data_IF_323393369310
#
_entry.id   IF_323393369310
#
_cell.length_a   1.000
_cell.length_b   1.000
_cell.length_c   1.000
_cell.angle_alpha   90.00
_cell.angle_beta   90.00
_cell.angle_gamma   90.00
#
_symmetry.space_group_name_H-M   'P 1'
#
loop_
_entity.id
_entity.type
_entity.pdbx_description
1 polymer ?
#
# COMPACT_ATOMS: atom_id res chain seq x y z
N UNK A 1 -4.54 -19.94 11.24
CA UNK A 1 -5.30 -18.87 10.16
C UNK A 1 -4.59 -18.75 9.13
N UNK A 2 -4.79 -18.46 7.41
CA UNK A 2 -4.42 -18.62 6.45
C UNK A 2 -4.53 -17.22 6.30
N UNK A 3 -3.27 -16.37 5.24
CA UNK A 3 -3.41 -15.33 5.03
C UNK A 3 -3.07 -15.61 2.88
N UNK A 4 -4.26 -15.11 2.14
CA UNK A 4 -4.21 -15.41 1.07
C UNK A 4 -3.68 -16.75 1.04
N UNK A 5 -3.12 -17.40 0.07
CA UNK A 5 -2.59 -18.83 0.01
C UNK A 5 -1.44 -19.48 1.20
N UNK A 6 -1.42 -18.71 1.55
CA UNK A 6 -0.16 -18.79 2.88
C UNK A 6 -0.86 -19.52 4.05
N UNK A 7 -0.11 -20.36 4.77
CA UNK A 7 -0.31 -20.12 6.63
C UNK A 7 0.09 -18.61 6.62
N UNK A 8 -0.28 -18.59 8.26
CA UNK A 8 0.19 -17.71 8.85
C UNK A 8 1.72 -17.48 8.96
N UNK A 9 2.55 -18.58 9.39
CA UNK A 9 4.02 -19.03 9.54
C UNK A 9 4.45 -18.87 7.94
N UNK A 10 4.23 -19.20 7.27
CA UNK A 10 4.68 -19.02 5.91
C UNK A 10 4.77 -17.42 5.25
N UNK A 11 3.76 -17.07 5.22
CA UNK A 11 3.85 -15.43 5.40
C UNK A 11 4.40 -14.47 5.96
N UNK A 12 4.79 -15.20 7.02
CA UNK A 12 5.57 -14.45 8.53
C UNK A 12 7.08 -14.28 7.13
N UNK A 13 7.45 -15.97 6.85
CA UNK A 13 8.51 -15.66 6.19
C UNK A 13 9.04 -14.98 4.56
N UNK A 14 7.52 -15.18 4.29
CA UNK A 14 7.71 -14.39 3.13
C UNK A 14 7.57 -12.85 2.99
N UNK A 15 7.27 -12.05 4.52
CA UNK A 15 7.23 -10.80 5.18
C UNK A 15 9.09 -10.62 5.17
N UNK A 16 9.18 -11.32 5.98
CA UNK A 16 11.14 -11.56 6.24
C UNK A 16 12.12 -11.43 4.92
N UNK A 17 11.64 -12.48 3.95
CA UNK A 17 12.43 -12.29 2.55
C UNK A 17 11.99 -10.82 1.45
N UNK A 18 10.40 -10.47 1.64
CA UNK A 18 10.40 -9.30 0.79
C UNK A 18 10.83 -7.82 1.24
N UNK A 19 10.48 -7.48 2.52
CA UNK A 19 10.89 -6.77 3.53
C UNK A 19 11.89 -6.27 4.22
N UNK A 20 13.01 -7.77 4.34
CA UNK A 20 13.99 -7.78 5.19
C UNK A 20 13.68 -7.68 6.92
N UNK A 21 13.04 -7.63 7.19
CA UNK A 21 12.44 -8.31 8.72
C UNK A 21 10.65 -8.34 8.92
N UNK A 22 10.39 -8.73 9.87
CA UNK A 22 8.77 -9.41 9.92
C UNK A 22 8.18 -8.01 10.87
N UNK A 23 7.62 -7.29 9.66
CA UNK A 23 7.24 -5.84 10.63
C UNK A 23 5.84 -6.15 10.83
N UNK A 24 5.15 -6.09 11.96
CA UNK A 24 3.77 -5.82 12.23
C UNK A 24 2.68 -5.23 11.23
N UNK A 25 3.35 -4.38 10.53
CA UNK A 25 2.12 -3.49 9.79
C UNK A 25 1.94 -4.38 8.81
N UNK A 26 2.59 -4.82 8.16
CA UNK A 26 2.83 -6.27 6.94
C UNK A 26 1.83 -7.22 7.24
N UNK A 27 1.87 -7.63 8.43
CA UNK A 27 0.75 -8.95 9.07
C UNK A 27 -0.64 -8.52 8.92
N UNK A 28 -0.49 -6.97 9.34
CA UNK A 28 -1.97 -6.44 9.68
C UNK A 28 -2.61 -6.23 8.07
N UNK A 29 -1.55 -6.03 6.95
CA UNK A 29 -1.95 -5.56 5.91
C UNK A 29 -2.03 -7.04 5.02
N UNK A 30 -1.70 -7.64 5.21
CA UNK A 30 -2.14 -9.01 4.52
C UNK A 30 -3.92 -9.40 5.53
N UNK A 31 -3.70 -9.44 6.55
CA UNK A 31 -5.22 -9.89 7.02
C UNK A 31 -6.13 -8.81 6.32
N UNK A 32 -5.68 -7.26 6.27
CA UNK A 32 -6.73 -6.22 4.94
C UNK A 32 -6.96 -6.41 3.70
N UNK A 33 -6.07 -7.18 2.98
CA UNK A 33 -5.64 -7.62 1.67
C UNK A 33 -6.55 -8.84 1.44
N UNK A 34 -6.68 -9.54 2.47
CA UNK A 34 -7.94 -10.94 2.57
C UNK A 34 -9.29 -10.48 2.57
N UNK A 35 -9.53 -9.34 3.73
CA UNK A 35 -10.91 -8.71 3.31
C UNK A 35 -11.19 -8.14 2.67
N UNK A 36 -10.61 -7.37 2.37
CA UNK A 36 -10.67 -6.69 0.73
C UNK A 36 -10.98 -7.60 -0.41
N UNK A 37 -10.43 -8.61 -0.59
CA UNK A 37 -10.56 -9.61 -1.55
C UNK A 37 -11.83 -10.43 -1.27
N UNK A 38 -12.46 -11.02 -0.08
CA UNK A 38 -13.56 -11.43 0.24
C UNK A 38 -14.53 -10.71 -0.05
N UNK A 39 -14.34 -9.19 -0.33
CA UNK A 39 -15.42 -8.02 -0.46
C UNK A 39 -15.50 -7.29 -1.59
N UNK A 40 -14.75 -7.58 -2.51
CA UNK A 40 -14.55 -6.88 -3.59
C UNK A 40 -15.76 -6.92 -4.30
N UNK A 41 -16.65 -5.68 -5.16
CA UNK A 41 -17.42 -5.81 -6.07
C UNK A 41 -17.09 -6.41 -7.43
N UNK A 42 -18.30 -6.77 -8.03
CA UNK A 42 -18.30 -6.98 -9.45
C UNK A 42 -17.20 -6.55 -10.35
N UNK A 43 -16.50 -7.26 -10.96
CA UNK A 43 -15.55 -6.88 -12.13
C UNK A 43 -14.12 -7.89 -11.83
N UNK A 44 -13.11 -8.10 -12.96
CA UNK A 44 -12.23 -8.72 -12.97
C UNK A 44 -10.84 -8.34 -13.25
N UNK A 45 -10.67 -6.99 -12.81
CA UNK A 45 -9.42 -5.71 -12.80
C UNK A 45 -9.79 -4.89 -11.78
N UNK A 46 -8.78 -4.95 -10.76
CA UNK A 46 -8.60 -4.15 -9.41
C UNK A 46 -7.20 -3.59 -9.41
N UNK A 47 -7.27 -2.48 -8.94
CA UNK A 47 -6.23 -1.58 -8.52
C UNK A 47 -6.13 -1.34 -6.99
N UNK A 48 -5.03 -1.30 -6.60
CA UNK A 48 -5.06 -1.12 -4.96
C UNK A 48 -4.07 0.67 -5.07
N UNK A 49 -4.96 1.40 -3.37
CA UNK A 49 -4.41 1.93 -3.41
C UNK A 49 -4.06 2.00 -1.56
N UNK A 50 -2.97 2.29 -1.36
CA UNK A 50 -2.28 2.82 0.61
C UNK A 50 -2.06 4.08 0.81
N UNK A 51 -3.27 4.06 1.31
CA UNK A 51 -3.07 5.37 2.34
C UNK A 51 -1.96 6.03 3.26
N UNK A 52 -0.70 5.16 3.19
CA UNK A 52 0.82 5.08 3.58
C UNK A 52 1.47 4.49 3.05
N UNK A 53 2.86 5.34 2.95
CA UNK A 53 4.02 4.27 2.46
C UNK A 53 4.75 3.31 3.61
N UNK A 54 4.06 3.16 4.26
CA UNK A 54 4.54 2.48 5.79
C UNK A 54 4.70 1.03 5.85
N UNK A 55 5.34 -0.16 5.71
CA UNK A 55 4.64 -1.64 5.29
C UNK A 55 3.92 -2.05 4.19
N UNK A 56 2.41 -1.39 4.43
CA UNK A 56 1.18 -1.97 3.54
C UNK A 56 1.37 -2.26 2.61
N UNK A 57 1.80 -0.82 1.55
CA UNK A 57 1.83 -1.31 0.01
C UNK A 57 2.97 -2.62 -0.11
N UNK A 58 4.05 -3.58 0.78
CA UNK A 58 4.36 -4.56 0.52
C UNK A 58 3.33 -5.67 0.71
N UNK A 59 2.45 -5.77 1.77
CA UNK A 59 1.49 -6.78 2.10
C UNK A 59 0.60 -6.94 0.71
N UNK A 60 0.49 -5.95 -0.47
CA UNK A 60 -0.39 -5.71 -1.28
C UNK A 60 0.59 -6.51 -2.65
N UNK A 61 1.88 -6.42 -2.57
CA UNK A 61 2.93 -6.51 -3.59
C UNK A 61 2.89 -8.29 -2.84
N UNK A 62 3.31 -8.65 -1.96
CA UNK A 62 3.41 -10.19 -1.58
C UNK A 62 1.82 -10.89 -2.34
N UNK A 63 0.46 -10.50 -2.08
CA UNK A 63 -0.50 -11.31 -1.66
C UNK A 63 -0.88 -10.89 -3.14
N UNK A 64 -0.34 -9.78 -3.72
CA UNK A 64 -1.53 -9.56 -5.35
C UNK A 64 -0.50 -9.10 -6.34
N UNK A 65 -0.78 -9.19 -7.94
CA UNK A 65 -0.26 -8.62 -8.88
C UNK A 65 -0.12 -7.21 -9.17
N UNK A 66 -1.08 -6.64 -7.94
CA UNK A 66 -0.89 -5.07 -7.83
C UNK A 66 0.73 -4.45 -7.41
N UNK A 67 1.41 -3.90 -8.28
CA UNK A 67 3.22 -3.78 -7.56
C UNK A 67 2.49 -1.81 -7.72
N UNK A 68 4.36 -1.51 -7.61
CA UNK A 68 4.46 -0.02 -8.00
C UNK A 68 5.10 0.07 -8.95
N UNK A 69 5.50 -1.01 -9.41
CA UNK A 69 5.83 -1.22 -11.04
C UNK A 69 4.92 -1.67 -11.78
N UNK A 70 4.30 -1.66 -11.84
CA UNK A 70 2.99 -2.23 -13.22
C UNK A 70 2.23 -0.96 -12.79
N UNK A 71 2.14 0.14 -11.78
CA UNK A 71 1.29 1.19 -11.98
C UNK A 71 -0.04 0.74 -10.87
N UNK A 72 -0.22 -0.36 -10.86
CA UNK A 72 -1.82 -0.85 -10.42
C UNK A 72 -2.03 -0.72 -8.08
N UNK A 73 -0.72 -0.31 -7.83
CA UNK A 73 -0.88 -0.38 -6.54
C UNK A 73 0.00 1.53 -6.38
N UNK A 74 -1.17 1.83 -5.64
CA UNK A 74 -0.48 3.46 -6.12
C UNK A 74 -0.58 3.34 -3.75
N UNK A 75 0.30 4.84 -3.86
CA UNK A 75 0.36 5.28 -2.37
C UNK A 75 -0.14 7.27 -2.75
N UNK A 76 -1.22 6.96 -1.83
CA UNK A 76 -1.51 8.62 -1.60
C UNK A 76 -1.85 8.31 0.15
N UNK A 77 -0.57 9.21 0.47
CA UNK A 77 -0.18 9.40 1.73
C UNK A 77 -0.95 9.87 2.64
N UNK A 78 -1.54 9.79 3.29
CA UNK A 78 -2.68 10.49 4.06
C UNK A 78 -2.30 10.14 5.42
N UNK A 79 -1.53 9.77 5.63
CA UNK A 79 -0.53 8.41 7.17
C UNK A 79 -2.21 7.98 7.51
N UNK A 80 -2.77 7.78 7.05
CA UNK A 80 -3.68 6.44 7.72
C UNK A 80 -3.62 5.71 7.12
N UNK A 81 -3.52 4.46 8.20
CA UNK A 81 -3.44 2.75 8.11
C UNK A 81 -4.70 2.16 6.99
N UNK A 82 -4.71 2.06 6.02
CA UNK A 82 -5.74 1.92 5.46
C UNK A 82 -5.62 0.83 3.45
N UNK A 83 -6.14 0.32 3.22
CA UNK A 83 -5.83 0.41 1.77
C UNK A 83 -7.53 0.50 1.33
N UNK A 84 -7.35 0.23 -0.26
CA UNK A 84 -8.94 0.64 -0.96
C UNK A 84 -8.49 -0.28 -2.09
N UNK A 85 -9.07 -1.27 -2.29
CA UNK A 85 -9.30 -1.88 -3.72
C UNK A 85 -10.22 -1.41 -4.41
N UNK A 86 -10.56 -1.29 -5.80
CA UNK A 86 -11.20 -0.81 -6.26
C UNK A 86 -11.16 -1.65 -8.15
N UNK A 87 -12.41 -1.70 -8.26
CA UNK A 87 -12.49 -1.89 -10.05
C UNK A 87 -12.26 -0.36 -10.86
N UNK A 88 -10.86 -1.03 -11.63
CA UNK A 88 -9.89 0.11 -12.22
C UNK A 88 -10.46 1.01 -13.39
N UNK A 89 -11.66 1.07 -13.69
CA UNK A 89 -12.62 1.74 -14.72
C UNK A 89 -13.86 1.88 -13.99
N UNK A 90 -14.18 1.26 -13.23
CA UNK A 90 -15.67 2.11 -12.41
C UNK A 90 -15.10 3.06 -11.19
N UNK A 91 -14.37 2.54 -10.63
CA UNK A 91 -13.63 3.20 -9.11
C UNK A 91 -14.53 2.54 -7.96
N UNK A 92 -15.65 1.94 -8.47
CA UNK A 92 -16.26 1.00 -7.16
C UNK A 92 -15.26 0.12 -6.22
N UNK A 93 -15.55 0.26 -5.20
CA UNK A 93 -13.91 -0.46 -4.43
C UNK A 93 -14.54 -0.40 -2.68
N UNK A 94 -13.69 -1.32 -2.14
CA UNK A 94 -14.23 -1.42 -0.44
C UNK A 94 -12.58 -0.89 -0.24
N UNK A 95 -12.55 -0.15 0.95
CA UNK A 95 -11.82 -0.01 1.76
C UNK A 95 -11.76 -0.29 3.38
N UNK A 96 -10.74 -1.30 3.19
CA UNK A 96 -9.87 -1.88 4.61
C UNK A 96 -9.15 -1.00 5.48
N UNK A 97 -9.37 -0.62 7.04
CA UNK A 97 -9.01 -0.33 7.60
C UNK A 97 -8.42 -1.00 9.59
N UNK A 98 -7.18 -0.89 9.86
CA UNK A 98 -7.32 -1.09 11.13
C UNK A 98 -8.02 -0.46 11.70
N UNK A 99 -8.99 -0.59 12.84
CA UNK A 99 -10.26 0.15 13.84
C UNK A 99 -9.66 0.40 15.12
N UNK A 100 -8.46 1.91 15.09
CA UNK A 100 -8.53 1.43 16.41
C UNK A 100 -9.29 1.59 17.70
N UNK A 101 -10.59 1.87 17.31
CA UNK A 101 -12.03 1.47 17.97
C UNK A 101 -12.37 0.56 18.27
N UNK A 102 -11.33 -0.66 17.64
CA UNK A 102 -11.42 -2.34 17.98
C UNK A 102 -10.43 -2.75 19.03
N UNK A 103 -9.11 -2.15 19.12
CA UNK A 103 -8.31 -2.53 19.85
C UNK A 103 -8.31 -2.47 21.40
N UNK A 104 -9.58 -2.61 21.85
CA UNK A 104 -9.63 -2.66 23.47
C UNK A 104 -8.99 -3.63 24.17
N UNK A 105 -9.10 -4.70 23.77
CA UNK A 105 -8.65 -5.62 24.36
C UNK A 105 -7.33 -6.55 23.75
N UNK A 106 -6.71 -5.61 22.60
CA UNK A 106 -5.42 -6.48 21.93
C UNK A 106 -4.66 -4.89 22.46
N UNK A 107 -3.83 -5.11 24.07
CA UNK A 107 -3.16 -4.26 24.64
C UNK A 107 -1.68 -3.92 23.14
N UNK A 108 -1.03 -5.52 23.04
CA UNK A 108 0.10 -5.13 22.47
C UNK A 108 0.09 -4.28 21.20
N UNK A 109 -1.31 -5.15 19.98
CA UNK A 109 -1.14 -4.15 18.81
C UNK A 109 -1.49 -2.57 19.07
N UNK A 110 -2.63 -2.30 20.03
CA UNK A 110 -2.93 -0.73 20.48
C UNK A 110 -1.65 -0.01 20.93
N UNK A 111 -0.93 -0.60 22.08
CA UNK A 111 0.29 -0.21 21.83
C UNK A 111 1.43 0.19 20.98
N UNK A 112 1.45 -0.54 19.82
CA UNK A 112 2.11 -0.70 18.90
C UNK A 112 1.77 0.48 17.39
N UNK A 113 0.63 0.48 17.82
CA UNK A 113 -0.41 1.22 16.36
C UNK A 113 -0.78 2.75 17.11
N UNK A 114 -0.71 2.90 18.36
CA UNK A 114 -1.36 4.20 18.70
C UNK A 114 0.56 4.79 18.99
N UNK A 115 0.87 4.08 19.25
CA UNK A 115 2.94 4.37 20.08
C UNK A 115 2.84 4.74 21.10
N UNK A 116 1.72 3.82 22.15
CA UNK A 116 1.84 4.66 23.53
C UNK A 116 3.18 4.01 23.83
N UNK A 117 3.96 3.26 23.48
CA UNK A 117 5.26 3.09 24.14
C UNK A 117 6.11 3.08 23.24
N UNK A 118 7.93 3.36 23.54
CA UNK A 118 8.58 3.78 23.04
C UNK A 118 8.91 2.04 21.91
N UNK A 119 9.70 2.04 20.96
CA UNK A 119 9.64 0.83 20.77
C UNK A 119 10.19 -0.40 20.87
N UNK A 120 11.66 0.07 21.52
CA UNK A 120 12.38 -0.76 23.06
C UNK A 120 11.44 -1.57 23.64
N UNK A 121 10.34 -0.48 24.37
CA UNK A 121 9.00 -1.44 25.25
C UNK A 121 8.18 -2.16 24.79
N UNK A 122 8.00 -2.19 23.79
CA UNK A 122 6.36 -3.25 22.84
C UNK A 122 7.35 -4.68 22.78
N UNK A 123 6.23 -5.33 23.28
CA UNK A 123 5.97 -6.95 23.57
C UNK A 123 6.11 -7.08 21.85
N UNK A 124 6.84 -7.72 21.24
CA UNK A 124 7.49 -7.96 19.47
C UNK A 124 6.50 -9.11 19.27
N UNK A 125 6.51 -10.10 19.83
CA UNK A 125 5.81 -11.38 19.81
C UNK A 125 4.83 -11.16 20.53
N UNK A 126 4.25 -10.73 21.49
CA UNK A 126 2.52 -10.30 22.07
C UNK A 126 1.85 -9.78 20.89
N UNK A 127 2.74 -8.49 20.16
CA UNK A 127 1.95 -7.97 18.78
C UNK A 127 1.90 -9.04 17.66
N UNK A 128 2.74 -10.24 17.29
CA UNK A 128 2.36 -11.03 16.71
C UNK A 128 1.51 -11.65 16.85
N UNK A 129 1.34 -12.43 18.23
CA UNK A 129 0.01 -13.41 18.44
C UNK A 129 -1.27 -12.93 18.55
N UNK A 130 -1.10 -11.59 18.86
CA UNK A 130 -2.04 -10.77 18.85
C UNK A 130 -3.11 -10.89 17.53
N UNK A 131 -2.06 -10.58 16.53
CA UNK A 131 -2.96 -10.35 15.22
C UNK A 131 -3.39 -11.89 14.95
N UNK A 132 -2.53 -12.47 15.19
CA UNK A 132 -3.06 -14.15 15.26
C UNK A 132 -4.66 -14.22 15.37
N UNK A 133 -4.79 -14.06 16.77
CA UNK A 133 -5.79 -14.14 17.71
C UNK A 133 -7.01 -13.53 17.48
N UNK A 134 -6.72 -12.24 16.85
CA UNK A 134 -7.44 -10.96 15.97
C UNK A 134 -8.10 -11.38 15.24
N UNK A 135 -7.08 -11.87 14.42
CA UNK A 135 -7.48 -12.16 12.97
C UNK A 135 -8.07 -10.80 12.38
N UNK A 136 -9.77 -11.04 11.95
CA UNK A 136 -10.63 -10.09 11.04
C UNK A 136 -11.03 -9.28 11.96
N UNK A 137 -11.13 -9.43 13.17
CA UNK A 137 -12.38 -8.66 13.98
C UNK A 137 -11.28 -7.26 14.31
N UNK A 138 -10.36 -6.86 14.08
CA UNK A 138 -10.20 -5.45 14.63
C UNK A 138 -9.96 -4.87 13.39
N UNK A 139 -10.75 -4.99 12.42
CA UNK A 139 -10.54 -4.42 11.15
C UNK A 139 -11.99 -3.78 10.41
N UNK A 140 -12.00 -2.62 9.69
CA UNK A 140 -13.23 -2.39 9.63
C UNK A 140 -13.97 -1.76 7.94
N UNK A 141 -14.66 -2.25 7.27
CA UNK A 141 -14.29 -2.22 5.83
C UNK A 141 -15.65 -1.16 5.42
N UNK A 142 -15.73 0.09 4.78
CA UNK A 142 -16.22 0.52 3.81
C UNK A 142 -16.53 0.39 2.54
N UNK A 143 -17.80 0.83 1.68
CA UNK A 143 -17.49 0.51 0.16
C UNK A 143 -17.37 2.24 0.06
N UNK A 144 -16.34 2.04 -1.39
CA UNK A 144 -16.39 3.53 -1.46
C UNK A 144 -16.36 3.63 -3.24
N UNK A 145 -16.20 5.01 -3.45
CA UNK A 145 -16.48 5.21 -5.02
C UNK A 145 -15.02 5.64 -4.93
N UNK A 146 -14.19 5.71 -5.75
CA UNK A 146 -12.62 5.91 -6.00
C UNK A 146 -12.73 7.05 -6.73
N UNK A 147 -11.66 8.63 -6.50
CA UNK A 147 -11.96 9.65 -7.47
C UNK A 147 -11.98 9.38 -8.57
N UNK A 148 -12.03 10.25 -9.82
CA UNK A 148 -11.55 9.77 -11.40
C UNK A 148 -10.33 10.09 -11.50
N UNK A 149 -9.70 10.83 -10.39
CA UNK A 149 -7.89 11.12 -11.11
C UNK A 149 -7.05 9.96 -10.75
N UNK A 150 -7.44 8.97 -9.81
CA UNK A 150 -7.27 7.46 -9.43
C UNK A 150 -6.99 6.47 -10.78
N UNK A 151 -8.79 6.83 -11.31
CA UNK A 151 -9.78 5.36 -12.02
C UNK A 151 -8.32 5.44 -13.70
N UNK A 152 -8.34 4.31 -13.75
CA UNK A 152 -7.68 4.46 -15.52
C UNK A 152 -8.63 4.28 -16.62
N UNK A 153 -8.45 5.86 -16.98
CA UNK A 153 -9.11 5.90 -18.75
C UNK A 153 -9.02 4.54 -19.51
N UNK A 154 -9.35 3.99 -20.21
CA UNK A 154 -9.14 2.93 -20.99
C UNK A 154 -8.03 3.49 -22.32
N UNK A 155 -7.70 4.58 -22.72
CA UNK A 155 -6.43 4.61 -23.74
C UNK A 155 -5.39 5.32 -22.85
N UNK A 156 -4.39 4.76 -22.73
CA UNK A 156 -3.11 5.72 -22.45
C UNK A 156 -3.11 5.40 -23.59
N UNK A 157 -2.33 7.09 -23.91
CA UNK A 157 -1.95 7.74 -25.35
C UNK A 157 -0.22 7.14 -24.75
N UNK A 158 0.55 6.40 -25.66
CA UNK A 158 1.67 6.57 -25.88
C UNK A 158 2.65 8.11 -25.94
N UNK A 159 2.91 7.87 -24.69
CA UNK A 159 3.84 9.48 -24.42
C UNK A 159 4.96 9.77 -25.31
N UNK A 160 4.88 10.69 -26.34
CA UNK A 160 6.04 10.67 -27.20
C UNK A 160 7.34 11.01 -26.54
N UNK A 161 8.45 10.35 -26.56
CA UNK A 161 9.72 10.54 -26.08
C UNK A 161 10.95 11.94 -26.71
N UNK A 162 11.62 12.38 -26.20
CA UNK A 162 12.58 13.14 -26.53
C UNK A 162 13.73 13.57 -25.55
N UNK A 163 14.71 14.62 -26.00
CA UNK A 163 15.75 14.38 -25.18
C UNK A 163 15.77 15.95 -24.14
N UNK A 164 16.14 15.52 -23.51
CA UNK A 164 15.80 16.93 -22.17
C UNK A 164 17.01 18.18 -22.80
N UNK A 165 16.19 19.65 -23.36
CA UNK A 165 17.63 20.28 -23.62
C UNK A 165 18.11 20.65 -22.47
N UNK A 166 18.16 20.54 -21.14
CA UNK A 166 18.89 20.89 -19.97
C UNK A 166 19.84 19.42 -19.27
N UNK A 167 19.87 18.18 -19.35
CA UNK A 167 20.58 17.35 -19.05
C UNK A 167 20.58 16.38 -20.29
N UNK A 168 20.17 16.15 -21.14
CA UNK A 168 20.81 15.47 -22.46
C UNK A 168 19.61 14.22 -22.35
N UNK A 169 18.75 13.81 -21.22
CA UNK A 169 18.27 12.43 -21.15
C UNK A 169 16.89 12.71 -21.95
N UNK A 170 16.33 11.31 -22.11
CA UNK A 170 15.04 10.53 -22.41
C UNK A 170 13.84 11.09 -22.04
N UNK A 171 12.99 12.17 -22.15
CA UNK A 171 11.65 11.94 -21.30
C UNK A 171 10.74 11.82 -22.02
N UNK A 172 9.49 12.25 -21.09
CA UNK A 172 7.92 12.14 -21.84
C UNK A 172 8.03 13.48 -22.24
N UNK A 173 7.56 14.01 -23.62
CA UNK A 173 7.73 16.02 -23.88
C UNK A 173 6.36 16.28 -23.15
N UNK A 174 5.29 15.13 -22.62
CA UNK A 174 4.16 15.97 -22.41
C UNK A 174 4.66 16.40 -20.89
N UNK A 175 5.57 16.20 -20.28
CA UNK A 175 5.72 16.37 -18.89
C UNK A 175 6.20 18.45 -19.18
N UNK A 176 6.53 18.80 -20.09
CA UNK A 176 6.79 20.22 -20.47
C UNK A 176 8.28 20.15 -21.29
N UNK A 177 8.83 21.30 -21.42
CA UNK A 177 9.83 21.28 -22.32
C UNK A 177 11.34 21.11 -21.99
N UNK A 178 11.48 20.76 -20.69
CA UNK A 178 12.81 19.71 -20.11
C UNK A 178 12.00 18.91 -19.20
N UNK A 179 13.01 17.94 -18.95
CA UNK A 179 12.37 16.76 -17.83
C UNK A 179 11.93 17.65 -16.46
N UNK A 180 10.95 16.82 -15.58
CA UNK A 180 10.86 17.02 -14.61
C UNK A 180 12.00 17.47 -13.29
N UNK A 181 12.91 16.69 -13.65
CA UNK A 181 14.01 16.85 -12.74
C UNK A 181 14.62 18.27 -12.87
N UNK A 182 15.30 18.40 -13.92
CA UNK A 182 15.50 19.83 -14.58
C UNK A 182 14.38 20.83 -14.14
N UNK A 183 13.10 21.06 -13.76
CA UNK A 183 12.06 21.92 -13.40
C UNK A 183 12.18 21.78 -12.17
N UNK A 184 13.15 21.37 -11.11
CA UNK A 184 13.08 21.58 -9.72
C UNK A 184 12.76 20.15 -8.64
N UNK A 185 12.30 19.42 -9.77
CA UNK A 185 11.63 18.17 -8.87
C UNK A 185 12.44 17.30 -8.99
N UNK A 186 13.96 17.53 -9.00
CA UNK A 186 14.97 16.03 -9.11
C UNK A 186 15.38 15.77 -7.53
N UNK A 187 15.20 14.93 -7.46
CA UNK A 187 16.02 14.69 -5.65
C UNK A 187 17.02 15.13 -5.27
N UNK A 188 18.13 15.17 -6.30
CA UNK A 188 19.23 15.69 -6.11
C UNK A 188 19.34 17.42 -5.81
N UNK A 189 20.79 17.92 -5.50
CA UNK A 189 21.05 19.59 -5.99
C UNK A 189 22.06 19.08 -7.11
N UNK A 190 21.94 19.45 -8.27
CA UNK A 190 22.95 19.51 -9.17
C UNK A 190 24.14 20.50 -8.97
N UNK A 191 25.48 19.75 -8.67
CA UNK A 191 26.71 20.34 -8.10
C UNK A 191 26.83 21.33 -9.51
N UNK A 192 26.80 22.63 -9.26
CA UNK A 192 27.11 23.64 -10.66
C UNK A 192 28.71 23.03 -10.93
N UNK A 193 28.93 23.34 -12.44
CA UNK A 193 30.16 22.76 -12.66
C UNK A 193 30.70 24.45 -13.58
#
# INVERSE_FOLDING_TARGET
MNIGHYSYEDFLVKIKDFHGNIAPGIIAGGIMVDIARANLPAGEFFDVICETGRCLPDAVQILTPCTIGNGWLKIVDTSRYALTFYNKYTGDGVRVFLDAGKLGNWHCIKAWFLKDKPKKEQDFDGIIDEFRRAGTSIYSIKKVKVKPTYISFAKKKSSQVGLCPSCGEAYRTSLGKACSACQGLGPFIDEEN
#
